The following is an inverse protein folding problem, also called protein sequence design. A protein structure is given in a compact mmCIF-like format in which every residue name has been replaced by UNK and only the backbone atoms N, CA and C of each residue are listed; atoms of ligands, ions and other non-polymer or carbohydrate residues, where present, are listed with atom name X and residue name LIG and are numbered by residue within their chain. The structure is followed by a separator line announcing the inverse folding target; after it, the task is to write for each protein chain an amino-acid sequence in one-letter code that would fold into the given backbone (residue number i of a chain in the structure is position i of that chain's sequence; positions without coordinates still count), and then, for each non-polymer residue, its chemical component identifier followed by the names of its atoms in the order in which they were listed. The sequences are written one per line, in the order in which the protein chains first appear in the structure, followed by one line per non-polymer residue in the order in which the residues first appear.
data_IF_211549106054
#
_entry.id   IF_211549106054
#
_cell.length_a   1.000
_cell.length_b   1.000
_cell.length_c   1.000
_cell.angle_alpha   90.00
_cell.angle_beta   90.00
_cell.angle_gamma   90.00
#
_symmetry.space_group_name_H-M   'P 1'
#
loop_
_entity.id
_entity.type
_entity.pdbx_description
1 polymer ?
#
# COMPACT_ATOMS: atom_id res chain seq x y z
N UNK A 1 18.18 10.77 -21.87
CA UNK A 1 17.54 11.37 -20.98
C UNK A 1 16.19 10.54 -21.46
N UNK A 2 15.82 10.05 -20.43
CA UNK A 2 14.75 9.15 -19.81
C UNK A 2 13.91 10.15 -19.00
N UNK A 3 12.75 10.54 -20.03
CA UNK A 3 11.89 11.41 -19.22
C UNK A 3 10.56 9.75 -18.57
N UNK A 4 10.59 9.58 -17.20
CA UNK A 4 9.68 8.79 -17.15
C UNK A 4 8.96 9.99 -16.24
N UNK A 5 7.71 9.52 -17.37
CA UNK A 5 6.23 10.07 -16.57
C UNK A 5 5.83 8.82 -15.73
N UNK A 6 5.80 9.45 -14.90
CA UNK A 6 5.00 8.62 -13.92
C UNK A 6 3.71 8.70 -13.80
N UNK A 7 3.08 7.38 -15.03
CA UNK A 7 1.71 7.52 -14.88
C UNK A 7 1.57 5.83 -14.30
N UNK A 8 0.42 6.59 -13.07
CA UNK A 8 -0.13 5.73 -12.16
C UNK A 8 -0.55 4.39 -12.79
N UNK A 9 0.72 3.20 -12.16
CA UNK A 9 0.32 1.93 -13.30
C UNK A 9 -1.54 1.79 -12.52
N UNK A 10 -2.25 1.98 -13.86
CA UNK A 10 -3.30 1.06 -13.70
C UNK A 10 -3.75 -0.40 -13.00
N UNK A 11 -4.71 -0.87 -12.60
CA UNK A 11 -4.86 -2.46 -11.89
C UNK A 11 -6.35 -2.50 -13.23
N UNK A 12 -6.41 -3.54 -13.70
CA UNK A 12 -7.41 -3.95 -13.96
C UNK A 12 -8.41 -5.24 -13.78
N UNK A 13 -9.64 -5.39 -13.67
CA UNK A 13 -10.47 -5.73 -13.28
C UNK A 13 -10.49 -7.10 -14.16
N UNK A 14 -10.07 -8.71 -14.27
CA UNK A 14 -10.09 -9.23 -15.05
C UNK A 14 -11.46 -10.27 -15.04
N UNK A 15 -11.75 -10.98 -16.16
CA UNK A 15 -12.81 -12.23 -16.30
C UNK A 15 -11.98 -13.25 -17.12
N UNK A 16 -11.87 -14.62 -16.47
CA UNK A 16 -11.63 -15.52 -16.69
C UNK A 16 -12.12 -16.30 -17.28
N UNK A 17 -12.74 -16.62 -18.43
CA UNK A 17 -13.94 -17.26 -19.59
C UNK A 17 -13.29 -18.60 -19.92
N UNK A 18 -13.73 -19.75 -19.44
CA UNK A 18 -13.81 -21.01 -20.74
C UNK A 18 -13.74 -20.76 -21.96
N UNK A 19 -12.85 -20.79 -22.03
CA UNK A 19 -12.82 -20.54 -24.03
C UNK A 19 -12.59 -22.09 -24.57
N UNK A 20 -12.45 -23.02 -23.90
CA UNK A 20 -12.22 -24.64 -25.33
C UNK A 20 -11.97 -25.86 -24.23
N UNK A 21 -13.10 -26.76 -24.23
CA UNK A 21 -12.88 -27.53 -23.52
C UNK A 21 -12.22 -29.05 -24.23
N UNK A 22 -11.13 -29.09 -23.96
CA UNK A 22 -10.59 -30.47 -24.81
C UNK A 22 -10.50 -32.13 -24.42
N UNK A 23 -11.36 -33.11 -24.70
CA UNK A 23 -11.74 -34.05 -23.97
C UNK A 23 -12.64 -34.42 -22.79
N UNK A 24 -11.92 -35.18 -21.89
CA UNK A 24 -13.26 -35.45 -20.97
C UNK A 24 -12.72 -35.08 -19.67
N UNK A 25 -14.20 -33.87 -19.43
CA UNK A 25 -13.35 -32.90 -17.82
C UNK A 25 -14.43 -33.59 -17.05
N UNK A 26 -13.84 -34.06 -15.67
CA UNK A 26 -14.46 -34.74 -14.28
C UNK A 26 -15.76 -33.70 -14.05
N UNK A 27 -15.10 -32.19 -13.77
CA UNK A 27 -15.77 -31.05 -13.33
C UNK A 27 -17.01 -30.91 -15.01
N UNK A 28 -18.23 -30.73 -15.06
CA UNK A 28 -18.84 -30.39 -16.04
C UNK A 28 -18.35 -29.00 -16.43
N UNK A 29 -17.83 -28.44 -16.64
CA UNK A 29 -17.30 -26.63 -17.26
C UNK A 29 -17.54 -26.68 -18.31
N UNK A 30 -18.64 -25.49 -18.87
CA UNK A 30 -19.15 -25.05 -20.29
C UNK A 30 -17.95 -24.24 -20.83
N UNK A 31 -17.81 -23.87 -22.01
CA UNK A 31 -17.76 -23.06 -22.82
C UNK A 31 -18.61 -21.94 -22.55
N UNK A 32 -17.53 -20.21 -22.21
CA UNK A 32 -18.46 -19.91 -21.75
C UNK A 32 -18.98 -19.53 -20.35
N UNK A 33 -18.52 -20.24 -19.33
CA UNK A 33 -18.44 -20.45 -17.98
C UNK A 33 -17.51 -19.18 -17.64
N UNK A 34 -17.67 -18.76 -16.69
CA UNK A 34 -16.61 -17.65 -15.77
C UNK A 34 -16.65 -17.27 -14.74
N UNK A 35 -15.47 -16.31 -14.31
CA UNK A 35 -15.41 -16.13 -13.01
C UNK A 35 -14.57 -14.72 -12.73
N UNK A 36 -14.44 -13.80 -11.82
CA UNK A 36 -14.46 -12.66 -12.36
C UNK A 36 -13.08 -12.42 -10.79
N UNK A 37 -12.03 -11.38 -11.11
CA UNK A 37 -11.31 -10.76 -9.88
C UNK A 37 -11.19 -9.61 -10.67
N UNK A 38 -11.21 -9.17 -9.02
CA UNK A 38 -11.18 -7.30 -8.57
C UNK A 38 -10.30 -7.08 -7.61
N UNK A 39 -9.09 -7.25 -7.83
CA UNK A 39 -8.07 -7.08 -6.87
C UNK A 39 -7.81 -8.21 -6.52
N UNK A 40 -7.88 -8.85 -5.25
CA UNK A 40 -7.43 -10.09 -4.59
C UNK A 40 -8.79 -10.65 -4.59
N UNK A 41 -10.03 -10.87 -4.22
CA UNK A 41 -10.98 -11.13 -4.59
C UNK A 41 -11.47 -11.93 -5.90
N UNK A 42 -11.99 -13.16 -5.99
CA UNK A 42 -12.84 -13.64 -6.75
C UNK A 42 -13.92 -14.22 -6.73
N UNK A 43 -15.04 -13.52 -7.63
CA UNK A 43 -16.38 -13.75 -7.64
C UNK A 43 -16.29 -15.17 -9.16
N UNK A 44 -17.66 -15.77 -8.63
CA UNK A 44 -18.19 -17.32 -9.06
C UNK A 44 -19.48 -16.51 -9.29
N UNK A 45 -20.01 -16.75 -10.63
CA UNK A 45 -21.88 -16.13 -10.47
C UNK A 45 -22.36 -17.39 -10.09
N UNK A 46 -23.65 -17.26 -9.30
CA UNK A 46 -24.28 -18.25 -8.62
C UNK A 46 -24.72 -19.20 -9.79
N UNK A 47 -24.62 -20.17 -8.74
CA UNK A 47 -25.25 -21.66 -9.45
C UNK A 47 -24.06 -22.22 -10.17
N UNK A 48 -22.58 -21.71 -10.25
CA UNK A 48 -21.55 -21.68 -11.02
C UNK A 48 -20.20 -22.26 -10.09
N UNK A 49 -19.02 -22.75 -10.40
CA UNK A 49 -18.00 -23.69 -9.22
C UNK A 49 -16.77 -23.14 -10.28
N UNK A 50 -15.96 -23.21 -9.70
CA UNK A 50 -15.04 -22.89 -10.65
C UNK A 50 -13.82 -24.36 -10.17
N UNK A 51 -13.07 -25.21 -10.56
CA UNK A 51 -12.36 -26.27 -10.50
C UNK A 51 -11.00 -25.74 -10.11
N UNK A 52 -10.49 -26.49 -8.45
CA UNK A 52 -9.46 -26.19 -7.68
C UNK A 52 -8.59 -26.11 -8.71
N UNK A 53 -8.24 -27.49 -9.14
CA UNK A 53 -7.14 -28.03 -10.10
C UNK A 53 -6.76 -26.77 -11.34
N UNK A 54 -7.74 -26.29 -12.22
CA UNK A 54 -7.36 -24.86 -12.99
C UNK A 54 -7.20 -23.51 -12.41
N UNK A 55 -7.93 -23.41 -11.46
CA UNK A 55 -7.84 -22.46 -10.56
C UNK A 55 -6.36 -22.00 -10.27
N UNK A 56 -5.38 -23.29 -9.99
CA UNK A 56 -3.92 -23.16 -9.56
C UNK A 56 -3.22 -22.55 -10.64
N UNK A 57 -3.22 -23.35 -11.78
CA UNK A 57 -2.53 -22.47 -12.85
C UNK A 57 -2.87 -21.35 -13.72
N UNK A 58 -4.10 -21.23 -13.20
CA UNK A 58 -4.63 -19.50 -13.64
C UNK A 58 -3.98 -18.61 -12.21
N UNK A 59 -4.08 -19.11 -11.21
CA UNK A 59 -3.54 -17.88 -10.23
C UNK A 59 -2.22 -17.15 -10.38
N UNK A 60 -1.75 -17.89 -10.87
CA UNK A 60 -0.01 -17.31 -10.84
C UNK A 60 -0.04 -16.05 -12.12
N UNK A 61 -0.81 -16.52 -12.93
CA UNK A 61 -0.77 -15.59 -14.39
C UNK A 61 -1.66 -13.58 -13.82
N UNK A 62 -2.50 -14.30 -12.97
CA UNK A 62 -3.52 -12.92 -12.34
C UNK A 62 -3.07 -12.18 -11.99
N UNK A 63 -1.76 -11.63 -11.43
CA UNK A 63 -1.63 -10.48 -10.58
C UNK A 63 -0.86 -9.80 -11.65
N UNK A 64 -0.13 -10.33 -12.66
CA UNK A 64 0.85 -10.18 -13.99
C UNK A 64 -0.63 -9.52 -14.54
N UNK A 65 -1.22 -10.06 -15.05
CA UNK A 65 -2.54 -9.48 -15.85
C UNK A 65 -3.09 -8.13 -15.72
N UNK A 66 -3.40 -8.34 -14.26
CA UNK A 66 -4.26 -7.00 -13.32
C UNK A 66 -3.08 -5.72 -13.73
N UNK A 67 -2.04 -5.98 -14.16
CA UNK A 67 -1.19 -4.60 -14.19
C UNK A 67 -0.96 -4.57 -15.90
N UNK A 68 -0.30 -3.24 -16.22
CA UNK A 68 0.44 -2.95 -17.11
C UNK A 68 1.97 -3.39 -17.01
N UNK A 69 2.09 -3.95 -17.99
CA UNK A 69 3.29 -4.73 -18.14
C UNK A 69 4.07 -3.80 -19.46
N UNK A 70 5.44 -2.86 -18.76
CA UNK A 70 6.03 -2.18 -20.36
C UNK A 70 6.90 -2.87 -21.03
N UNK A 71 7.61 -3.92 -20.11
CA UNK A 71 9.04 -4.30 -20.92
C UNK A 71 8.92 -4.87 -22.10
N UNK A 72 9.93 -4.70 -23.05
CA UNK A 72 10.26 -4.90 -24.50
C UNK A 72 10.00 -6.05 -24.72
N UNK A 73 10.36 -6.70 -24.14
CA UNK A 73 10.68 -8.85 -23.90
C UNK A 73 9.66 -9.39 -22.96
N UNK A 74 8.79 -8.89 -22.70
CA UNK A 74 7.69 -9.92 -21.80
C UNK A 74 7.01 -10.58 -22.57
N UNK A 75 6.72 -11.59 -22.69
CA UNK A 75 5.64 -12.54 -23.68
C UNK A 75 4.32 -12.31 -22.68
N UNK A 76 3.93 -12.09 -21.02
CA UNK A 76 3.21 -12.04 -20.69
C UNK A 76 1.73 -11.32 -20.84
N UNK A 77 2.13 -10.17 -21.44
CA UNK A 77 1.16 -8.94 -22.25
C UNK A 77 0.19 -9.85 -23.19
N UNK A 78 1.09 -11.05 -24.19
CA UNK A 78 0.85 -11.59 -25.13
C UNK A 78 -0.09 -12.65 -24.94
N UNK A 79 0.21 -13.43 -24.02
CA UNK A 79 -0.30 -14.60 -23.37
C UNK A 79 -1.82 -14.46 -22.91
N UNK A 80 -2.90 -14.49 -23.23
CA UNK A 80 -4.44 -14.75 -22.97
C UNK A 80 -4.69 -15.77 -22.22
N UNK A 81 -4.20 -17.18 -22.80
CA UNK A 81 -4.63 -18.07 -22.93
C UNK A 81 -4.06 -19.24 -21.77
N UNK A 82 -4.92 -19.81 -20.70
CA UNK A 82 -3.86 -20.86 -19.78
C UNK A 82 -4.42 -21.96 -20.08
N UNK A 83 -4.08 -23.36 -19.88
CA UNK A 83 -4.76 -24.58 -19.67
C UNK A 83 -4.56 -24.89 -18.44
N UNK A 84 -5.88 -25.47 -17.46
CA UNK A 84 -5.68 -26.69 -16.58
C UNK A 84 -4.83 -27.74 -16.82
N UNK A 85 -4.28 -28.15 -15.58
CA UNK A 85 -3.16 -28.96 -16.08
C UNK A 85 -3.58 -30.64 -16.35
N UNK A 86 -4.87 -30.83 -16.43
CA UNK A 86 -4.71 -32.29 -16.85
C UNK A 86 -4.70 -32.79 -17.97
N UNK A 87 -4.25 -33.71 -18.59
CA UNK A 87 -3.88 -34.34 -19.52
C UNK A 87 -4.82 -34.99 -20.55
N UNK A 88 -6.36 -35.39 -20.02
CA UNK A 88 -7.37 -36.04 -20.27
C UNK A 88 -8.23 -35.46 -20.53
N UNK A 89 -8.25 -33.93 -19.68
CA UNK A 89 -9.70 -33.06 -20.11
C UNK A 89 -9.12 -31.88 -19.89
N UNK A 90 -8.55 -31.56 -20.74
CA UNK A 90 -8.04 -29.92 -21.09
C UNK A 90 -9.01 -28.92 -21.17
N UNK A 91 -9.23 -28.22 -20.37
CA UNK A 91 -10.00 -26.64 -20.32
C UNK A 91 -8.80 -25.62 -20.74
N UNK A 92 -9.34 -24.94 -21.24
CA UNK A 92 -8.82 -23.89 -21.87
C UNK A 92 -9.54 -22.75 -21.80
N UNK A 93 -8.65 -21.40 -20.64
CA UNK A 93 -8.98 -20.60 -20.26
C UNK A 93 -8.58 -18.97 -20.89
N UNK A 94 -9.60 -18.03 -21.38
CA UNK A 94 -9.18 -17.01 -21.66
C UNK A 94 -8.97 -15.78 -20.78
N UNK A 95 -8.39 -15.34 -20.53
CA UNK A 95 -7.77 -14.18 -19.64
C UNK A 95 -8.33 -12.91 -20.33
N UNK A 96 -9.76 -11.95 -20.02
CA UNK A 96 -9.93 -10.78 -20.69
C UNK A 96 -9.81 -9.38 -19.24
N UNK A 97 -9.26 -8.58 -19.98
CA UNK A 97 -9.40 -7.34 -19.08
C UNK A 97 -10.81 -6.68 -19.19
N UNK A 98 -11.13 -6.41 -17.43
CA UNK A 98 -12.93 -5.60 -18.01
C UNK A 98 -12.89 -4.29 -17.67
N UNK A 99 -12.78 -3.08 -18.51
CA UNK A 99 -12.93 -1.99 -18.86
C UNK A 99 -11.57 -1.34 -18.76
N UNK A 100 -11.87 0.16 -18.45
CA UNK A 100 -10.38 0.78 -18.43
C UNK A 100 -10.23 0.61 -17.06
N UNK A 101 -8.85 0.67 -16.82
CA UNK A 101 -8.11 -0.13 -15.58
C UNK A 101 -8.48 1.04 -14.46
N UNK A 102 -8.42 0.27 -13.03
CA UNK A 102 -8.65 1.24 -12.49
C UNK A 102 -7.25 2.19 -11.83
N UNK A 103 -7.31 3.42 -11.63
CA UNK A 103 -5.79 4.05 -11.54
C UNK A 103 -6.07 3.09 -10.02
N UNK A 104 -4.72 2.80 -9.69
CA UNK A 104 -4.60 2.22 -8.11
C UNK A 104 -4.44 3.58 -7.37
N UNK A 105 -5.39 3.07 -6.08
CA UNK A 105 -6.14 4.51 -5.34
C UNK A 105 -4.14 4.82 -5.18
N UNK A 106 -4.23 6.71 -5.80
CA UNK A 106 -3.15 7.06 -5.58
C UNK A 106 -2.68 6.96 -4.26
N UNK A 107 -1.04 6.42 -4.22
CA UNK A 107 -0.35 5.97 -3.39
C UNK A 107 -0.18 7.37 -2.44
N UNK A 108 -0.70 7.16 -1.30
CA UNK A 108 -1.06 8.55 0.00
C UNK A 108 0.73 8.53 0.17
N UNK A 109 1.31 10.06 -0.39
CA UNK A 109 2.73 10.40 0.21
C UNK A 109 2.54 10.09 1.68
N UNK A 110 3.91 9.77 1.92
CA UNK A 110 4.82 9.39 3.09
C UNK A 110 6.16 9.40 3.52
N UNK A 111 6.63 8.96 4.99
CA UNK A 111 8.02 8.95 5.32
C UNK A 111 8.32 7.74 4.24
N UNK A 112 9.18 7.25 3.79
CA UNK A 112 9.64 5.61 3.47
C UNK A 112 11.35 5.94 4.52
N UNK A 113 11.17 4.38 4.95
CA UNK A 113 12.15 4.54 5.68
C UNK A 113 13.56 2.89 5.26
N UNK A 114 15.04 3.15 5.16
CA UNK A 114 15.83 2.39 4.91
C UNK A 114 16.35 2.48 6.18
N UNK A 115 16.34 1.18 7.33
CA UNK A 115 16.69 1.00 8.70
C UNK A 115 18.38 0.67 8.26
N UNK A 116 18.66 0.29 6.56
CA UNK A 116 20.08 -0.83 6.67
C UNK A 116 21.11 1.08 7.40
N UNK A 117 20.98 2.02 6.76
CA UNK A 117 21.59 3.24 7.01
C UNK A 117 21.25 4.55 8.29
N UNK A 118 20.15 3.69 8.69
CA UNK A 118 20.30 4.54 10.04
C UNK A 118 21.00 4.54 11.14
N UNK A 119 21.51 5.75 11.48
CA UNK A 119 22.51 5.93 12.23
C UNK A 119 22.06 5.93 14.06
N UNK A 120 20.81 5.70 14.51
CA UNK A 120 20.34 6.14 15.54
C UNK A 120 20.25 7.52 16.55
N UNK A 121 20.83 8.28 16.02
CA UNK A 121 21.20 9.93 16.19
C UNK A 121 19.35 10.67 16.49
N UNK A 122 18.47 10.18 16.34
CA UNK A 122 17.30 10.44 17.05
C UNK A 122 16.94 12.34 16.46
N UNK A 123 17.73 12.83 15.66
CA UNK A 123 17.69 13.78 14.74
C UNK A 123 16.26 14.16 14.83
N UNK A 124 15.95 13.04 14.24
CA UNK A 124 13.94 13.40 13.47
C UNK A 124 13.02 12.96 14.48
N UNK A 125 13.06 12.39 15.44
CA UNK A 125 12.34 12.71 16.83
C UNK A 125 12.15 14.45 17.90
N UNK A 126 13.64 14.46 17.33
CA UNK A 126 14.02 15.94 18.38
C UNK A 126 13.31 17.32 17.43
N UNK A 127 13.80 16.63 15.68
CA UNK A 127 13.09 18.36 15.25
C UNK A 127 11.21 17.66 14.82
N UNK A 128 10.84 16.47 14.87
CA UNK A 128 9.85 16.58 14.66
C UNK A 128 8.91 16.99 16.44
N UNK A 129 9.39 16.85 17.65
CA UNK A 129 8.73 17.40 18.77
C UNK A 129 9.37 19.00 18.33
N UNK A 130 9.96 19.95 18.32
CA UNK A 130 10.16 21.30 18.23
C UNK A 130 9.64 21.12 17.10
N UNK A 131 9.00 21.08 16.60
CA UNK A 131 8.29 21.33 15.19
C UNK A 131 6.87 21.71 15.53
N UNK A 132 6.57 20.59 16.06
CA UNK A 132 4.99 20.58 16.40
C UNK A 132 4.44 20.89 17.76
N UNK A 133 5.61 20.93 18.78
CA UNK A 133 5.34 21.15 20.49
C UNK A 133 6.06 22.48 20.82
N UNK A 134 7.28 23.02 19.84
CA UNK A 134 8.26 23.72 20.41
C UNK A 134 8.85 23.49 21.58
N UNK A 135 9.42 22.04 22.06
CA UNK A 135 9.99 21.54 22.92
C UNK A 135 11.08 20.50 22.46
N UNK A 136 12.20 20.11 22.26
CA UNK A 136 12.81 18.84 22.05
C UNK A 136 12.61 17.45 23.14
N UNK A 137 12.05 16.87 22.46
CA UNK A 137 11.11 15.75 23.12
C UNK A 137 10.93 14.51 22.67
N UNK A 138 11.64 13.39 22.88
CA UNK A 138 10.98 12.00 21.87
C UNK A 138 9.87 11.57 22.53
N UNK A 139 9.49 12.05 24.10
CA UNK A 139 8.10 11.45 23.68
C UNK A 139 6.63 12.21 23.04
N UNK A 140 7.07 13.03 22.50
CA UNK A 140 6.06 14.36 22.23
C UNK A 140 6.14 13.92 20.20
N UNK A 141 7.30 13.08 19.89
CA UNK A 141 7.36 12.58 18.38
C UNK A 141 6.44 12.37 18.26
N UNK A 142 6.42 12.42 16.78
CA UNK A 142 5.51 11.54 15.75
C UNK A 142 6.10 10.61 15.22
N UNK A 143 7.28 10.68 15.67
CA UNK A 143 8.29 9.48 14.49
C UNK A 143 9.47 8.94 15.93
N UNK A 144 9.50 7.55 15.75
CA UNK A 144 10.69 7.33 17.00
C UNK A 144 11.68 6.35 16.17
N UNK A 145 12.37 6.79 17.01
CA UNK A 145 13.50 5.01 16.48
C UNK A 145 13.34 4.08 17.19
N UNK A 146 13.20 2.87 17.06
CA UNK A 146 13.56 1.71 18.17
C UNK A 146 15.26 0.97 17.74
N UNK A 147 15.32 0.73 19.28
CA UNK A 147 16.47 -0.29 19.04
C UNK A 147 16.29 -1.37 18.67
N UNK A 148 16.45 -2.07 17.65
CA UNK A 148 17.13 -3.47 17.26
C UNK A 148 17.88 -4.61 18.13
N UNK A 149 18.29 -4.49 19.28
CA UNK A 149 19.31 -5.28 19.32
C UNK A 149 20.16 -6.13 19.26
N UNK A 150 18.97 -7.00 18.99
CA UNK A 150 19.36 -8.08 18.06
C UNK A 150 20.23 -8.19 16.93
N UNK A 151 19.89 -7.56 16.32
CA UNK A 151 20.02 -7.28 15.25
C UNK A 151 21.18 -6.20 14.64
N UNK A 152 21.32 -5.03 15.95
CA UNK A 152 22.13 -3.96 15.63
C UNK A 152 21.79 -2.92 14.98
N UNK A 153 20.28 -2.70 14.73
CA UNK A 153 19.80 -1.84 13.84
C UNK A 153 18.87 -0.86 14.37
N UNK A 154 18.93 0.11 13.79
CA UNK A 154 17.60 1.32 14.30
C UNK A 154 16.97 1.63 13.41
N UNK A 155 15.52 1.59 13.71
CA UNK A 155 14.52 1.57 13.07
C UNK A 155 13.54 2.37 13.24
N UNK A 156 13.79 3.48 12.64
CA UNK A 156 12.19 4.55 12.42
C UNK A 156 11.13 4.01 12.33
N UNK A 157 10.14 4.08 13.03
CA UNK A 157 9.34 3.96 13.27
C UNK A 157 8.01 5.30 13.04
N UNK A 158 7.41 5.28 12.19
CA UNK A 158 6.40 6.22 11.63
C UNK A 158 5.34 6.07 11.36
N UNK A 159 4.08 6.69 11.26
CA UNK A 159 2.60 6.49 10.53
C UNK A 159 3.08 6.31 8.69
N UNK A 160 2.92 5.06 8.04
CA UNK A 160 2.64 4.75 7.05
C UNK A 160 1.62 5.39 5.93
N UNK A 161 0.97 6.27 6.31
CA UNK A 161 -0.28 7.12 5.92
C UNK A 161 -1.00 5.64 4.86
N UNK A 162 -1.32 4.85 5.47
CA UNK A 162 -2.44 3.75 4.97
C UNK A 162 -3.13 4.08 3.61
N UNK A 163 -3.68 3.53 2.92
CA UNK A 163 -4.96 3.75 1.76
C UNK A 163 -6.09 3.51 2.43
N UNK A 164 -6.23 2.28 3.40
CA UNK A 164 -7.34 2.21 4.38
C UNK A 164 -7.03 2.54 5.65
N UNK A 165 -7.21 3.15 6.33
CA UNK A 165 -7.10 3.98 7.51
C UNK A 165 -7.45 3.29 8.35
N UNK A 166 -7.17 2.13 9.09
CA UNK A 166 -8.14 1.54 9.96
C UNK A 166 -8.11 2.29 11.47
N UNK A 167 -6.84 3.04 11.81
CA UNK A 167 -6.77 4.16 12.92
C UNK A 167 -8.22 5.27 12.63
N UNK A 168 -8.85 5.67 11.81
CA UNK A 168 -9.66 6.95 11.31
C UNK A 168 -11.35 5.96 11.59
N UNK A 169 -11.38 4.70 10.56
CA UNK A 169 -12.10 3.92 10.90
C UNK A 169 -12.65 3.53 12.19
N UNK A 170 -11.19 3.19 13.27
CA UNK A 170 -12.06 2.47 14.59
C UNK A 170 -11.62 3.50 15.60
N UNK A 171 -12.16 4.97 15.05
CA UNK A 171 -11.98 5.76 15.98
C UNK A 171 -13.92 6.44 16.10
N UNK A 172 -14.32 5.71 17.34
CA UNK A 172 -15.81 5.94 17.70
C UNK A 172 -16.06 7.48 18.05
N UNK A 173 -15.29 8.43 17.92
CA UNK A 173 -16.00 9.55 18.13
C UNK A 173 -15.24 10.91 16.66
N UNK A 174 -15.08 9.89 15.69
CA UNK A 174 -14.19 10.65 14.61
C UNK A 174 -13.37 11.58 14.42
N UNK A 175 -12.69 11.78 15.85
CA UNK A 175 -11.24 12.58 15.91
C UNK A 175 -10.05 12.47 14.88
N UNK A 176 -10.22 11.15 13.85
CA UNK A 176 -8.93 10.56 13.10
C UNK A 176 -9.91 11.45 11.85
N UNK A 177 -9.58 12.01 10.84
CA UNK A 177 -9.92 12.29 9.59
C UNK A 177 -8.60 12.29 8.59
N UNK A 178 -8.47 12.75 7.48
CA UNK A 178 -7.58 12.60 6.46
C UNK A 178 -7.60 14.19 5.97
N UNK A 179 -6.40 14.78 5.70
CA UNK A 179 -6.17 16.17 5.56
C UNK A 179 -6.30 15.69 3.64
N UNK A 180 -7.19 16.81 2.89
CA UNK A 180 -7.60 16.79 1.65
C UNK A 180 -6.76 17.09 1.11
N UNK A 181 -5.80 17.72 1.29
CA UNK A 181 -4.23 18.24 0.65
C UNK A 181 -3.19 17.47 0.57
N UNK A 182 -2.99 17.17 1.89
CA UNK A 182 -1.62 15.83 1.53
C UNK A 182 -2.31 14.15 2.16
N UNK A 183 -3.49 14.07 2.54
CA UNK A 183 -3.81 12.52 2.74
C UNK A 183 -3.40 12.48 3.79
N UNK A 184 -2.88 12.49 4.74
CA UNK A 184 -2.45 12.27 6.12
C UNK A 184 -3.25 12.01 7.23
N UNK A 185 -2.76 11.20 7.86
CA UNK A 185 -4.20 11.50 8.90
C UNK A 185 -4.01 12.49 9.67
N UNK A 186 -4.78 13.16 10.42
CA UNK A 186 -4.81 14.17 11.32
C UNK A 186 -5.53 14.22 12.26
N UNK A 187 -5.24 14.61 13.62
CA UNK A 187 -6.38 14.49 14.65
C UNK A 187 -6.95 16.03 15.02
N UNK A 188 -8.37 15.60 15.38
CA UNK A 188 -9.06 16.61 16.06
C UNK A 188 -9.05 16.56 17.74
N UNK A 189 -7.95 17.69 18.27
CA UNK A 189 -8.41 17.55 19.74
C UNK A 189 -9.05 17.65 20.45
N UNK A 190 -10.38 18.27 19.77
CA UNK A 190 -11.75 18.65 20.82
C UNK A 190 -12.50 17.32 20.39
N UNK A 191 -11.97 16.63 19.47
CA UNK A 191 -13.17 15.59 19.74
C UNK A 191 -12.50 14.20 20.58
N UNK A 192 -11.45 14.07 20.53
CA UNK A 192 -10.67 13.30 21.14
C UNK A 192 -10.61 12.31 22.28
N UNK A 193 -11.45 11.68 22.67
CA UNK A 193 -11.34 11.46 23.88
C UNK A 193 -10.32 10.46 24.90
N UNK A 194 -9.05 10.38 24.05
CA UNK A 194 -7.94 9.17 24.50
C UNK A 194 -7.70 7.84 24.62
N UNK A 195 -9.44 7.27 23.76
CA UNK A 195 -9.44 5.43 24.45
C UNK A 195 -8.60 5.02 23.59
N UNK A 196 -7.87 5.36 22.88
CA UNK A 196 -6.17 4.05 22.18
C UNK A 196 -6.84 3.72 21.11
N UNK A 197 -8.36 3.19 20.40
CA UNK A 197 -8.94 2.23 19.64
C UNK A 197 -7.94 2.74 18.35
N UNK A 198 -7.54 3.49 17.96
CA UNK A 198 -6.63 4.52 16.64
C UNK A 198 -5.35 3.57 16.59
N UNK A 199 -4.39 3.15 17.91
CA UNK A 199 -3.43 2.47 18.09
C UNK A 199 -3.60 1.33 18.64
N UNK A 200 -4.85 -0.09 18.84
CA UNK A 200 -5.07 -0.78 19.02
C UNK A 200 -5.05 -1.20 17.22
N UNK A 201 -5.53 -0.01 16.49
CA UNK A 201 -6.29 -0.73 15.16
C UNK A 201 -4.83 -0.75 14.47
N UNK A 202 -4.13 -0.28 14.42
CA UNK A 202 -3.06 0.33 14.09
C UNK A 202 -1.84 -1.27 13.53
N UNK A 203 -1.69 -1.50 12.50
CA UNK A 203 -1.05 -2.78 12.35
C UNK A 203 1.03 -2.36 12.41
N UNK A 204 0.83 -1.64 12.62
CA UNK A 204 2.84 -1.04 12.69
C UNK A 204 3.46 -0.47 13.72
N UNK A 205 2.08 -0.77 14.84
CA UNK A 205 2.62 0.28 15.94
C UNK A 205 3.53 1.93 16.41
N UNK A 206 2.74 2.52 14.96
CA UNK A 206 3.42 4.15 14.73
C UNK A 206 2.50 5.40 15.71
N UNK A 207 1.45 4.82 16.62
CA UNK A 207 0.69 5.51 17.26
C UNK A 207 0.66 5.53 18.59
N UNK A 208 1.61 7.00 19.10
CA UNK A 208 1.94 7.02 20.58
C UNK A 208 1.31 8.06 20.88
N UNK A 209 0.95 7.99 22.23
CA UNK A 209 0.38 9.17 23.12
C UNK A 209 0.76 10.54 23.87
N UNK A 210 0.30 11.48 23.58
CA UNK A 210 0.97 13.05 24.33
C UNK A 210 0.55 12.72 25.94
N UNK A 211 1.66 12.38 26.79
CA UNK A 211 1.57 11.83 28.30
C UNK A 211 0.76 12.65 28.93
N UNK A 212 0.00 14.18 28.93
CA UNK A 212 -0.43 15.05 29.31
C UNK A 212 -1.99 14.27 29.00
N UNK A 213 -2.35 14.09 28.01
CA UNK A 213 -3.78 14.95 27.53
C UNK A 213 -4.10 12.96 26.96
N UNK A 214 -3.36 12.02 26.58
CA UNK A 214 -3.86 11.10 26.10
C UNK A 214 -4.58 10.98 24.77
N UNK A 215 -4.27 12.00 23.84
CA UNK A 215 -4.57 12.66 22.34
C UNK A 215 -3.63 11.88 21.63
N UNK A 216 -3.54 11.13 20.19
CA UNK A 216 -2.29 10.80 19.87
C UNK A 216 -2.01 11.34 18.84
N UNK A 217 -0.57 10.76 19.24
CA UNK A 217 0.62 11.37 18.55
C UNK A 217 0.93 10.80 16.64
N UNK A 218 0.15 11.02 15.65
CA UNK A 218 0.08 11.11 14.13
C UNK A 218 0.92 11.69 13.44
N UNK A 219 1.87 11.18 12.48
CA UNK A 219 2.68 11.89 11.75
C UNK A 219 1.42 12.29 10.50
N UNK A 220 1.86 13.88 10.47
CA UNK A 220 0.90 14.68 9.64
C UNK A 220 1.80 15.06 8.40
N UNK A 221 2.96 14.53 8.57
CA UNK A 221 3.75 15.22 7.25
C UNK A 221 4.24 16.54 7.25
N UNK A 222 4.04 16.80 8.28
CA UNK A 222 4.42 18.71 8.47
C UNK A 222 3.73 19.73 7.48
N UNK A 223 2.18 19.03 7.30
CA UNK A 223 1.38 19.88 6.12
C UNK A 223 2.05 19.89 4.51
N UNK A 224 2.95 18.39 3.90
CA UNK A 224 3.16 17.92 3.19
C UNK A 224 4.92 18.47 2.90
N UNK A 225 5.89 18.81 4.38
CA UNK A 225 7.11 19.26 4.03
C UNK A 225 7.96 18.60 5.53
N UNK A 226 8.35 17.63 5.60
CA UNK A 226 8.07 16.79 6.50
C UNK A 226 9.54 17.21 7.43
N UNK A 227 9.75 18.32 8.43
CA UNK A 227 11.46 18.75 8.78
C UNK A 227 12.44 17.22 9.42
N UNK A 228 11.61 16.10 9.38
CA UNK A 228 12.68 15.14 9.99
C UNK A 228 13.56 14.49 8.88
N UNK A 229 13.09 14.42 7.29
CA UNK A 229 13.49 14.52 6.34
C UNK A 229 14.71 15.11 5.59
N UNK A 230 14.45 16.12 6.24
CA UNK A 230 15.54 17.73 5.85
C UNK A 230 16.61 17.34 6.60
N UNK A 231 16.42 16.62 8.26
CA UNK A 231 17.67 16.80 9.01
C UNK A 231 17.94 15.27 9.37
N UNK A 232 17.65 14.75 8.06
CA UNK A 232 18.26 12.86 8.60
C UNK A 232 19.67 13.38 7.66
N UNK A 233 20.76 13.41 8.05
CA UNK A 233 22.32 13.10 7.58
C UNK A 233 22.13 11.73 6.57
N UNK A 234 22.29 10.75 7.22
CA UNK A 234 22.43 9.38 6.57
C UNK A 234 21.47 9.16 5.56
N UNK A 235 19.94 9.80 5.45
CA UNK A 235 19.37 9.60 4.19
C UNK A 235 18.28 8.13 5.08
N UNK A 236 18.27 7.84 6.35
CA UNK A 236 17.43 7.07 6.45
C UNK A 236 16.54 6.98 6.32
N UNK A 237 15.62 8.14 6.03
CA UNK A 237 13.90 8.32 5.93
C UNK A 237 14.39 9.54 4.83
N UNK A 238 13.02 9.24 3.71
CA UNK A 238 12.98 10.38 2.67
C UNK A 238 11.53 10.19 2.51
N UNK A 239 11.12 11.47 1.41
CA UNK A 239 9.38 11.51 1.49
C UNK A 239 9.04 11.24 -0.14
N UNK A 240 8.42 10.60 -0.34
CA UNK A 240 7.64 10.29 -1.52
C UNK A 240 6.37 9.44 -1.24
N UNK A 241 6.22 8.84 -2.60
CA UNK A 241 4.95 8.24 -3.09
C UNK A 241 5.16 6.57 -2.29
N UNK A 242 4.54 5.50 -1.65
CA UNK A 242 4.77 4.27 -1.36
C UNK A 242 4.98 3.45 -2.84
N UNK A 243 6.17 2.75 -2.25
CA UNK A 243 7.40 2.15 -3.86
C UNK A 243 8.17 3.00 -4.91
N UNK A 244 8.16 4.07 -4.28
CA UNK A 244 8.95 5.00 -4.59
C UNK A 244 10.48 4.84 -4.44
N UNK A 245 11.71 5.36 -4.53
CA UNK A 245 12.93 5.03 -4.37
C UNK A 245 13.53 5.78 -3.33
N UNK A 246 14.35 5.00 -2.40
CA UNK A 246 14.38 5.33 -1.24
C UNK A 246 15.57 6.23 -1.04
N UNK A 247 16.12 7.11 -0.71
CA UNK A 247 16.96 8.26 -0.23
C UNK A 247 17.27 8.75 -1.53
N UNK A 248 16.48 9.47 -2.60
CA UNK A 248 16.19 10.69 -3.40
C UNK A 248 16.01 11.96 -2.54
N UNK A 249 16.63 12.52 -2.70
CA UNK A 249 16.62 14.03 -2.54
C UNK A 249 14.74 14.76 -3.51
N UNK A 250 13.76 14.80 -3.14
CA UNK A 250 12.60 15.22 -3.46
C UNK A 250 12.91 16.85 -3.27
N UNK A 251 13.56 17.87 -4.25
CA UNK A 251 13.65 18.73 -5.05
C UNK A 251 12.30 18.90 -4.81
N UNK A 252 11.56 19.93 -3.50
CA UNK A 252 10.14 20.95 -3.49
C UNK A 252 8.98 20.17 -4.12
N UNK A 253 7.97 19.80 -3.57
CA UNK A 253 7.03 18.81 -4.35
C UNK A 253 6.07 20.42 -5.77
N UNK A 254 6.03 19.92 -6.68
CA UNK A 254 5.74 20.47 -7.49
C UNK A 254 4.64 21.60 -6.86
N UNK A 255 4.38 22.86 -7.45
CA UNK A 255 3.18 23.78 -6.96
C UNK A 255 2.27 23.24 -7.88
N UNK A 256 1.34 22.36 -7.41
CA UNK A 256 -0.09 22.27 -7.93
C UNK A 256 -0.79 23.64 -8.03
N UNK A 257 -0.58 24.38 -9.46
CA UNK A 257 -1.40 25.62 -9.56
C UNK A 257 -2.90 25.34 -10.07
#
# INVERSE_FOLDING_TARGET
MFTFLGVGKAVYDLRIVVDEVRGFCDLPMKVGDYFEVSGGRITIPEGKFMCMWALQSILLMLPAKQRNIVEDNDWLPDADRISCPDPNGMVIFRIERLGEGKPRKDPSPRILVNEKVCAGCRACELVCSFTHERKFSETLSRIHVDKVDEDGIDRPQVCRQCGNARCVEACPNEALSRDAKTRSVVVDEALCTGCGDCARACPFDAITFRPERGTPLICDLCGGDPQCVKRCATRAISFGLAGGPIGERHESPPTVS
#
